data_IF_215605863933
#
_entry.id   IF_215605863933
#
_cell.length_a   1.000
_cell.length_b   1.000
_cell.length_c   1.000
_cell.angle_alpha   90.00
_cell.angle_beta   90.00
_cell.angle_gamma   90.00
#
_symmetry.space_group_name_H-M   'P 1'
#
loop_
_entity.id
_entity.type
_entity.pdbx_description
1 polymer ?
#
# COMPACT_ATOMS: atom_id res chain seq x y z
N UNK A 1 -7.75 -10.69 -24.83
CA UNK A 1 -7.49 -9.73 -23.84
C UNK A 1 -6.08 -9.86 -23.55
N UNK A 2 -5.61 -8.57 -23.52
CA UNK A 2 -4.31 -8.51 -23.15
C UNK A 2 -3.63 -6.93 -22.55
N UNK A 3 -4.59 -6.63 -22.18
CA UNK A 3 -4.85 -5.57 -21.02
C UNK A 3 -4.92 -5.87 -19.63
N UNK A 4 -5.58 -6.88 -19.08
CA UNK A 4 -5.34 -7.77 -18.26
C UNK A 4 -4.03 -7.95 -17.39
N UNK A 5 -4.13 -8.11 -15.98
CA UNK A 5 -3.33 -8.18 -15.38
C UNK A 5 -3.30 -9.84 -14.93
N UNK A 6 -2.46 -10.99 -14.80
CA UNK A 6 -2.39 -12.28 -14.96
C UNK A 6 -2.67 -12.67 -13.16
N UNK A 7 -3.68 -12.71 -12.34
CA UNK A 7 -3.72 -13.10 -10.88
C UNK A 7 -3.71 -12.31 -9.96
N UNK A 8 -4.03 -10.66 -10.69
CA UNK A 8 -4.38 -9.64 -9.86
C UNK A 8 -5.89 -9.06 -10.29
N UNK A 9 -6.30 -8.82 -9.23
CA UNK A 9 -8.06 -8.15 -9.51
C UNK A 9 -7.59 -6.78 -9.94
N UNK A 10 -8.15 -6.53 -10.95
CA UNK A 10 -8.66 -5.33 -11.35
C UNK A 10 -10.08 -4.31 -11.23
N UNK A 11 -10.04 -2.91 -11.12
CA UNK A 11 -10.81 -2.27 -11.49
C UNK A 11 -10.21 -1.39 -12.65
N UNK A 12 -11.06 -0.94 -13.89
CA UNK A 12 -10.63 -0.45 -14.92
C UNK A 12 -11.24 0.91 -14.72
N UNK A 13 -10.88 2.24 -14.79
CA UNK A 13 -10.99 3.03 -14.44
C UNK A 13 -11.82 3.71 -15.71
N UNK A 14 -13.30 4.66 -15.78
CA UNK A 14 -13.80 5.16 -17.06
C UNK A 14 -12.63 6.84 -17.56
N UNK A 15 -12.70 7.22 -16.34
CA UNK A 15 -11.74 8.49 -16.55
C UNK A 15 -10.28 7.97 -16.56
N UNK A 16 -9.19 8.46 -17.02
CA UNK A 16 -7.80 7.83 -16.87
C UNK A 16 -7.18 9.23 -15.18
N UNK A 17 -7.16 8.48 -14.13
CA UNK A 17 -7.35 9.11 -12.80
C UNK A 17 -7.40 9.06 -11.79
N UNK A 18 -9.20 8.83 -12.30
CA UNK A 18 -10.05 9.36 -11.16
C UNK A 18 -10.23 8.12 -10.00
N UNK A 19 -9.32 7.14 -10.09
CA UNK A 19 -8.83 6.79 -8.66
C UNK A 19 -8.37 7.42 -7.46
N UNK A 20 -7.59 8.33 -7.85
CA UNK A 20 -6.22 9.13 -7.57
C UNK A 20 -7.10 10.41 -6.84
N UNK A 21 -7.57 10.84 -7.57
CA UNK A 21 -8.46 12.04 -7.45
C UNK A 21 -9.62 11.79 -6.30
N UNK A 22 -9.80 10.43 -6.34
CA UNK A 22 -11.08 9.93 -5.66
C UNK A 22 -10.63 9.94 -4.34
N UNK A 23 -9.77 9.25 -4.19
CA UNK A 23 -8.41 8.86 -3.05
C UNK A 23 -8.13 10.42 -2.40
N UNK A 24 -7.66 11.16 -3.00
CA UNK A 24 -7.48 12.77 -2.54
C UNK A 24 -8.67 13.27 -2.14
N UNK A 25 -9.81 13.37 -2.62
CA UNK A 25 -11.14 14.09 -2.22
C UNK A 25 -11.16 13.18 -0.96
N UNK A 26 -11.35 12.16 -0.73
CA UNK A 26 -11.62 11.35 0.43
C UNK A 26 -10.62 11.34 1.58
N UNK A 27 -9.69 12.24 1.30
CA UNK A 27 -8.51 11.94 2.73
C UNK A 27 -8.58 12.59 3.91
N UNK A 28 -9.17 13.58 3.90
CA UNK A 28 -9.65 14.19 5.00
C UNK A 28 -10.88 13.52 5.99
N UNK A 29 -11.82 12.67 5.41
CA UNK A 29 -12.26 11.41 5.74
C UNK A 29 -11.47 10.08 6.04
N UNK A 30 -10.50 9.81 5.94
CA UNK A 30 -10.17 8.38 6.72
C UNK A 30 -9.68 8.55 8.06
N UNK A 31 -10.28 7.64 8.93
CA UNK A 31 -10.19 7.43 10.10
C UNK A 31 -9.41 6.14 10.87
N UNK A 32 -9.02 6.09 12.03
CA UNK A 32 -8.04 5.08 12.84
C UNK A 32 -6.85 5.02 11.74
N UNK A 33 -6.47 3.59 11.15
CA UNK A 33 -5.13 3.33 10.37
C UNK A 33 -5.53 3.56 9.14
N UNK A 34 -6.82 3.77 8.59
CA UNK A 34 -7.02 4.22 7.38
C UNK A 34 -7.53 3.23 6.67
N UNK A 35 -7.76 3.28 5.08
CA UNK A 35 -8.20 2.55 3.36
C UNK A 35 -6.84 1.95 3.72
N UNK A 36 -6.98 0.73 2.69
CA UNK A 36 -5.74 -0.25 2.21
C UNK A 36 -5.05 0.62 1.50
N UNK A 37 -3.83 -0.27 0.90
CA UNK A 37 -2.88 0.54 -0.16
C UNK A 37 -3.63 0.87 -1.06
N UNK A 38 -4.02 1.73 -2.41
CA UNK A 38 -4.22 2.05 -3.70
C UNK A 38 -3.02 1.51 -4.51
N UNK A 39 -3.06 0.63 -5.52
CA UNK A 39 -2.09 0.67 -6.79
C UNK A 39 -2.90 0.49 -7.88
N UNK A 40 -2.50 2.06 -8.69
CA UNK A 40 -3.03 2.11 -9.76
C UNK A 40 -1.52 2.59 -10.68
N UNK A 41 -2.48 1.98 -11.93
CA UNK A 41 -1.21 1.53 -13.66
C UNK A 41 -2.20 2.32 -14.59
N UNK A 42 -0.73 2.72 -15.22
CA UNK A 42 -1.70 3.22 -16.70
C UNK A 42 -0.81 2.38 -17.72
N UNK A 43 -1.93 1.49 -18.55
CA UNK A 43 -1.53 1.00 -19.48
C UNK A 43 -1.30 1.30 -21.07
N UNK A 44 -0.68 1.63 -21.82
CA UNK A 44 -0.98 1.97 -23.17
C UNK A 44 -0.18 0.42 -24.38
N UNK A 45 -1.11 1.01 -25.32
CA UNK A 45 -0.92 0.09 -26.41
C UNK A 45 -0.17 0.42 -27.56
N UNK A 46 0.75 -0.87 -28.16
CA UNK A 46 1.98 -0.26 -28.91
C UNK A 46 1.34 -0.13 -30.24
N UNK A 47 -0.24 0.28 -30.50
CA UNK A 47 -0.74 0.60 -31.96
C UNK A 47 -1.04 2.20 -31.54
N UNK A 48 -0.13 3.63 -32.63
CA UNK A 48 -0.50 4.34 -32.57
C UNK A 48 -1.95 4.86 -32.35
N UNK A 49 -2.73 5.64 -31.64
CA UNK A 49 -4.12 6.12 -31.84
C UNK A 49 -4.85 5.32 -31.02
N UNK A 50 -4.68 4.36 -30.23
CA UNK A 50 -4.97 3.13 -28.99
C UNK A 50 -5.04 4.32 -28.12
N UNK A 51 -6.26 4.92 -26.99
CA UNK A 51 -6.07 5.38 -25.91
C UNK A 51 -5.62 4.53 -24.58
N UNK A 52 -4.84 5.32 -24.26
CA UNK A 52 -4.25 4.68 -22.58
C UNK A 52 -5.30 4.04 -21.65
N UNK A 53 -5.15 3.09 -21.09
CA UNK A 53 -6.12 2.49 -20.21
C UNK A 53 -5.89 2.64 -18.60
N UNK A 54 -6.61 3.26 -17.71
CA UNK A 54 -6.16 2.94 -16.24
C UNK A 54 -6.63 1.96 -15.54
N UNK A 55 -6.37 1.12 -14.89
CA UNK A 55 -6.66 -0.05 -14.11
C UNK A 55 -6.00 0.50 -12.80
N UNK A 56 -6.98 -0.63 -11.30
CA UNK A 56 -6.35 0.02 -9.98
C UNK A 56 -6.71 -1.49 -9.41
N UNK A 57 -5.87 -1.41 -8.25
CA UNK A 57 -6.75 -2.43 -7.32
C UNK A 57 -5.97 -1.88 -5.80
N UNK A 58 -6.58 -2.61 -4.98
CA UNK A 58 -6.56 -2.43 -3.28
C UNK A 58 -5.10 -3.86 -2.88
N UNK A 59 -4.51 -3.19 -2.20
CA UNK A 59 -3.60 -4.10 -1.87
C UNK A 59 -3.20 -4.09 -0.40
N UNK A 60 -2.74 -4.94 0.73
CA UNK A 60 -2.35 -5.11 1.81
C UNK A 60 -0.72 -5.87 2.12
N UNK A 61 0.17 -5.87 2.83
CA UNK A 61 1.23 -6.50 2.96
C UNK A 61 2.24 -6.27 2.14
N UNK A 62 2.45 -4.99 1.12
CA UNK A 62 3.48 -4.86 0.94
C UNK A 62 4.30 -3.94 1.85
N UNK A 63 5.86 -4.36 1.45
CA UNK A 63 7.09 -3.26 2.45
C UNK A 63 6.50 -1.90 2.24
N UNK A 64 6.37 -1.47 2.74
CA UNK A 64 6.06 0.26 2.95
C UNK A 64 7.21 1.34 3.36
N UNK A 65 8.29 0.97 3.55
CA UNK A 65 9.46 1.32 4.20
C UNK A 65 10.12 2.06 3.27
N UNK A 66 10.49 1.96 2.01
CA UNK A 66 10.83 2.99 1.20
C UNK A 66 10.30 2.65 -0.46
N UNK A 67 10.56 4.26 -1.14
CA UNK A 67 9.98 4.22 -2.00
C UNK A 67 10.67 2.96 -3.06
N UNK A 68 11.98 2.48 -2.78
CA UNK A 68 12.43 1.91 -4.08
C UNK A 68 11.68 0.30 -3.58
N UNK A 69 10.63 -0.26 -2.72
CA UNK A 69 10.32 -1.58 -2.58
C UNK A 69 8.78 -0.89 -2.90
N UNK A 70 8.47 0.11 -3.19
CA UNK A 70 6.84 0.08 -3.58
C UNK A 70 7.20 -0.01 -5.12
N UNK A 71 7.89 1.00 -5.72
CA UNK A 71 8.58 1.25 -6.38
C UNK A 71 8.68 -0.51 -8.07
N UNK A 72 9.69 -1.15 -6.87
CA UNK A 72 9.78 -2.66 -7.09
C UNK A 72 8.30 -3.63 -7.09
N UNK A 73 7.54 -3.35 -6.35
CA UNK A 73 5.94 -3.51 -6.41
C UNK A 73 5.07 -3.36 -7.76
N UNK A 74 5.42 -2.07 -8.25
CA UNK A 74 4.72 -1.77 -9.54
C UNK A 74 5.67 -2.00 -10.69
N UNK A 75 6.42 -2.40 -10.64
CA UNK A 75 7.70 -3.05 -11.62
C UNK A 75 7.21 -4.45 -12.08
N UNK A 76 7.00 -5.28 -10.46
CA UNK A 76 6.47 -6.50 -10.51
C UNK A 76 4.68 -6.68 -11.71
N UNK A 77 4.25 -5.60 -11.66
CA UNK A 77 3.19 -5.54 -12.04
C UNK A 77 3.20 -6.15 -13.91
N UNK A 78 4.39 -5.33 -14.07
CA UNK A 78 4.85 -5.65 -15.20
C UNK A 78 4.96 -7.13 -16.28
N UNK A 79 5.30 -7.74 -15.17
CA UNK A 79 5.47 -9.37 -15.65
C UNK A 79 4.65 -9.80 -15.32
N UNK A 80 3.28 -9.27 -14.96
CA UNK A 80 2.10 -10.04 -14.59
C UNK A 80 1.00 -9.34 -15.41
N UNK A 81 1.15 -8.79 -16.41
CA UNK A 81 0.70 -8.15 -17.84
C UNK A 81 0.43 -9.87 -18.75
N UNK A 82 -0.98 -10.12 -19.14
CA UNK A 82 -1.42 -11.23 -19.65
C UNK A 82 -0.81 -10.97 -21.24
N UNK A 83 0.78 -11.93 -21.22
CA UNK A 83 1.30 -12.24 -22.27
C UNK A 83 0.54 -13.26 -23.06
N UNK A 84 0.01 -13.26 -24.00
CA UNK A 84 -0.20 -15.08 -24.96
C UNK A 84 1.42 -15.70 -25.45
N UNK A 85 1.77 -16.34 -24.33
CA UNK A 85 2.45 -17.61 -24.50
C UNK A 85 2.28 -18.38 -25.22
N UNK A 86 2.71 -17.87 -26.86
CA UNK A 86 2.81 -18.68 -27.94
C UNK A 86 4.08 -18.63 -28.29
N UNK A 87 4.81 -19.55 -28.67
CA UNK A 87 6.24 -20.09 -29.33
C UNK A 87 6.11 -18.97 -30.91
N UNK A 88 4.96 -18.60 -31.04
CA UNK A 88 4.71 -17.89 -32.59
C UNK A 88 3.82 -16.76 -32.28
N UNK A 89 3.65 -16.14 -31.57
CA UNK A 89 3.13 -14.58 -31.06
C UNK A 89 3.48 -13.73 -31.26
N UNK A 90 2.56 -12.62 -31.51
CA UNK A 90 2.76 -11.11 -32.24
C UNK A 90 3.37 -11.00 -30.48
N UNK A 91 4.23 -9.05 -30.64
CA UNK A 91 4.74 -8.56 -30.10
C UNK A 91 3.43 -8.05 -28.27
N UNK A 92 3.88 -8.19 -27.49
CA UNK A 92 2.34 -7.80 -26.34
C UNK A 92 2.07 -6.54 -27.00
N UNK A 93 0.76 -6.37 -27.13
CA UNK A 93 0.27 -5.28 -27.83
C UNK A 93 0.25 -4.41 -26.21
N UNK A 94 -0.14 -4.69 -25.17
CA UNK A 94 -0.27 -3.39 -24.05
C UNK A 94 1.55 -3.38 -23.27
N UNK A 95 1.17 -2.41 -22.70
CA UNK A 95 2.51 -2.47 -21.44
C UNK A 95 2.15 -1.16 -20.31
N UNK A 96 2.71 -1.56 -19.04
CA UNK A 96 2.33 -0.90 -18.37
C UNK A 96 3.43 0.42 -18.75
N UNK A 97 3.03 1.69 -18.34
CA UNK A 97 3.45 3.08 -18.91
C UNK A 97 3.94 3.83 -17.69
N UNK A 98 2.90 3.86 -16.67
CA UNK A 98 3.14 4.24 -15.40
C UNK A 98 2.46 3.78 -14.23
N UNK A 99 3.11 3.95 -13.13
CA UNK A 99 2.20 3.45 -11.70
C UNK A 99 1.88 4.52 -10.76
N UNK A 100 1.05 4.38 -9.94
CA UNK A 100 1.24 5.32 -8.69
C UNK A 100 0.95 4.14 -7.49
N UNK A 101 1.87 4.40 -6.38
CA UNK A 101 1.25 3.49 -4.95
C UNK A 101 1.12 4.43 -3.78
N UNK A 102 -0.26 4.37 -3.44
CA UNK A 102 -0.36 5.15 -2.49
C UNK A 102 -0.58 4.53 -1.15
N UNK A 103 0.06 4.45 0.07
CA UNK A 103 -0.13 4.33 0.99
C UNK A 103 -0.43 5.30 2.20
N UNK A 104 -1.65 5.32 2.97
CA UNK A 104 -1.74 6.13 3.90
C UNK A 104 -0.99 5.90 5.27
N UNK A 105 -0.57 7.11 5.88
CA UNK A 105 0.35 7.32 6.98
C UNK A 105 -0.76 7.98 8.31
N UNK A 106 -1.08 6.89 9.12
CA UNK A 106 -2.04 6.97 10.11
C UNK A 106 -1.64 8.17 10.87
N UNK A 107 -0.08 8.22 11.36
CA UNK A 107 0.46 9.06 12.71
C UNK A 107 0.08 10.90 12.26
N UNK A 108 0.42 10.97 10.80
CA UNK A 108 0.50 12.72 10.46
C UNK A 108 -1.00 12.48 9.34
N UNK A 109 -1.75 11.74 9.33
CA UNK A 109 -2.98 11.60 8.66
C UNK A 109 -2.82 12.04 6.79
N UNK A 110 -1.49 11.71 6.60
CA UNK A 110 -1.40 12.10 4.99
C UNK A 110 -0.87 10.80 4.22
N UNK A 111 -1.39 11.11 2.61
CA UNK A 111 -1.43 9.80 1.61
C UNK A 111 0.22 9.54 0.96
N UNK A 112 1.03 9.15 1.24
CA UNK A 112 2.42 8.67 0.80
C UNK A 112 2.27 8.24 -0.28
N UNK A 113 2.91 8.64 -1.57
CA UNK A 113 2.94 8.21 -2.82
C UNK A 113 4.14 7.98 -3.55
N UNK A 114 3.93 6.69 -4.46
CA UNK A 114 5.46 6.72 -4.97
C UNK A 114 4.69 6.26 -6.81
N UNK A 115 5.13 7.47 -7.56
CA UNK A 115 5.18 7.54 -8.98
C UNK A 115 6.13 7.00 -10.19
N UNK A 116 5.62 6.04 -10.24
CA UNK A 116 7.08 5.33 -11.40
C UNK A 116 6.73 5.07 -12.85
N UNK A 117 7.65 5.78 -13.82
CA UNK A 117 7.51 5.62 -15.28
C UNK A 117 8.41 4.36 -15.73
N UNK A 118 7.99 3.97 -16.49
CA UNK A 118 8.53 3.01 -17.17
C UNK A 118 8.91 2.35 -18.47
N UNK A 119 10.51 2.47 -18.72
CA UNK A 119 11.61 1.97 -17.95
C UNK A 119 12.28 2.81 -17.11
N UNK A 120 12.08 4.61 -16.74
CA UNK A 120 12.80 5.00 -16.14
C UNK A 120 11.81 6.02 -15.30
N UNK A 121 12.61 6.37 -13.91
CA UNK A 121 11.92 7.39 -13.11
C UNK A 121 11.03 7.01 -12.04
N UNK A 122 11.43 7.54 -10.92
CA UNK A 122 10.77 7.34 -9.47
C UNK A 122 10.70 8.66 -8.84
N UNK A 123 9.19 8.77 -8.01
CA UNK A 123 9.05 10.21 -7.85
C UNK A 123 8.45 9.66 -6.43
N UNK A 124 8.78 10.25 -4.95
CA UNK A 124 8.18 10.02 -4.19
C UNK A 124 7.72 11.06 -2.71
N UNK A 125 6.50 11.38 -2.83
CA UNK A 125 6.10 12.38 -2.50
C UNK A 125 4.76 12.05 -1.07
N UNK A 126 4.34 12.81 -0.04
CA UNK A 126 3.20 12.82 0.33
C UNK A 126 2.24 13.68 -0.02
N UNK A 127 1.16 13.22 -0.05
CA UNK A 127 -0.38 14.56 -0.42
C UNK A 127 -0.96 14.85 1.00
N UNK A 128 -1.60 16.30 1.55
CA UNK A 128 -1.67 16.68 2.76
C UNK A 128 -3.45 16.66 2.57
N UNK A 129 -3.73 16.53 3.43
CA UNK A 129 -5.46 17.17 3.46
C UNK A 129 -6.07 18.52 2.51
N UNK A 130 -5.34 18.92 2.24
CA UNK A 130 -5.40 19.82 0.92
C UNK A 130 -5.27 19.39 -0.22
N UNK A 131 -4.66 18.08 -0.95
CA UNK A 131 -3.89 18.12 -1.80
C UNK A 131 -2.70 18.28 -2.57
N UNK A 132 -1.67 19.09 -1.46
CA UNK A 132 -0.56 19.51 -1.76
C UNK A 132 0.51 18.47 -1.56
N UNK A 133 1.97 18.62 -2.64
CA UNK A 133 2.67 17.51 -2.56
C UNK A 133 4.15 18.13 -1.85
N UNK A 134 4.20 17.54 -0.51
CA UNK A 134 5.59 17.27 0.01
C UNK A 134 6.64 16.16 -0.21
N UNK A 135 7.84 16.86 0.41
CA UNK A 135 9.39 15.48 0.17
C UNK A 135 8.50 14.59 1.29
N UNK A 136 8.53 13.25 0.94
CA UNK A 136 8.67 12.31 2.05
C UNK A 136 9.74 12.01 3.08
N UNK A 137 9.79 12.82 4.01
CA UNK A 137 10.95 12.70 5.09
C UNK A 137 11.05 11.05 5.98
N UNK A 138 11.91 10.51 6.54
CA UNK A 138 12.77 9.10 6.92
C UNK A 138 11.08 8.95 7.77
N UNK A 139 10.99 10.16 8.88
CA UNK A 139 10.21 9.87 9.73
C UNK A 139 8.68 9.77 8.80
N UNK A 140 8.31 10.24 7.76
CA UNK A 140 7.00 10.06 7.57
C UNK A 140 7.16 8.80 6.68
N UNK A 141 8.00 7.88 6.00
CA UNK A 141 8.00 6.60 5.68
C UNK A 141 8.46 5.16 6.88
N UNK A 142 8.95 6.05 7.89
CA UNK A 142 8.90 5.41 8.96
C UNK A 142 7.53 4.97 9.21
N UNK A 143 6.61 6.11 10.12
CA UNK A 143 5.44 6.05 9.97
C UNK A 143 3.97 5.60 9.09
N UNK A 144 4.83 5.43 7.62
CA UNK A 144 3.59 5.02 6.78
C UNK A 144 4.35 3.34 6.92
N UNK A 145 5.25 2.63 7.25
CA UNK A 145 5.82 1.31 7.05
C UNK A 145 4.92 0.67 8.34
N UNK A 146 4.76 1.29 9.31
CA UNK A 146 4.16 0.77 10.36
C UNK A 146 2.79 1.07 10.18
N UNK A 147 2.13 2.33 9.80
CA UNK A 147 0.91 1.85 9.51
C UNK A 147 -0.10 0.71 8.32
N UNK A 148 1.09 0.68 7.20
CA UNK A 148 0.52 -0.32 6.36
C UNK A 148 0.75 -1.59 7.23
N UNK A 149 1.64 -1.86 8.02
CA UNK A 149 1.74 -3.28 8.80
C UNK A 149 0.62 -3.39 9.62
N UNK A 150 0.24 -2.40 10.36
CA UNK A 150 -0.99 -2.53 11.28
C UNK A 150 -2.25 -3.07 10.38
N UNK A 151 -2.55 -1.95 9.33
CA UNK A 151 -3.73 -2.46 8.91
C UNK A 151 -4.07 -3.53 8.03
N UNK A 152 -2.55 -4.20 7.57
CA UNK A 152 -2.24 -5.63 7.29
C UNK A 152 -2.38 -6.51 8.44
N UNK A 153 -2.18 -6.26 9.42
CA UNK A 153 -2.38 -7.32 11.11
C UNK A 153 -3.64 -7.31 11.59
N UNK A 154 -4.41 -5.99 11.96
CA UNK A 154 -5.72 -5.69 12.58
C UNK A 154 -6.61 -5.50 11.17
N UNK A 155 -6.58 -5.30 10.08
CA UNK A 155 -7.81 -5.44 9.10
C UNK A 155 -8.37 -6.17 8.23
N UNK A 156 -7.04 -6.58 7.68
CA UNK A 156 -7.18 -7.70 6.59
C UNK A 156 -8.24 -8.65 6.93
N UNK A 157 -8.23 -9.74 8.44
CA UNK A 157 -8.84 -10.84 8.18
C UNK A 157 -10.14 -10.03 8.74
N UNK A 158 -10.75 -8.78 9.14
CA UNK A 158 -12.19 -8.34 9.47
C UNK A 158 -13.17 -8.60 8.54
N UNK A 159 -14.17 -9.13 8.56
CA UNK A 159 -15.31 -9.26 7.73
C UNK A 159 -15.80 -8.36 7.25
N UNK A 160 -15.40 -6.93 8.30
CA UNK A 160 -15.61 -5.72 7.40
C UNK A 160 -15.52 -4.90 6.77
N UNK A 161 -14.02 -5.48 6.56
CA UNK A 161 -12.88 -5.03 5.65
C UNK A 161 -12.45 -5.91 4.14
N UNK A 162 -13.97 -6.80 4.19
CA UNK A 162 -13.88 -7.37 2.43
C UNK A 162 -14.16 -6.68 1.49
N UNK A 163 -13.30 -5.95 0.92
CA UNK A 163 -13.19 -5.32 -0.50
C UNK A 163 -13.32 -6.03 -1.41
N UNK A 164 -13.67 -5.63 -2.77
CA UNK A 164 -13.76 -6.17 -4.20
C UNK A 164 -11.97 -6.06 -4.89
N UNK A 165 -11.15 -6.56 -5.38
CA UNK A 165 -10.53 -6.41 -5.94
C UNK A 165 -9.45 -5.91 -5.14
N UNK A 166 -9.29 -6.39 -3.91
CA UNK A 166 -7.78 -6.76 -2.36
C UNK A 166 -7.62 -7.58 -2.76
N UNK A 167 -6.25 -7.20 -2.88
CA UNK A 167 -5.06 -8.56 -3.03
C UNK A 167 -4.48 -8.18 -1.55
N UNK A 168 -4.63 -9.13 -0.92
CA UNK A 168 -3.69 -9.63 0.55
C UNK A 168 -2.40 -10.09 0.40
N UNK A 169 -1.14 -9.84 0.49
CA UNK A 169 0.06 -10.90 0.86
C UNK A 169 0.50 -10.53 2.54
N UNK A 170 1.62 -11.42 2.69
CA UNK A 170 2.00 -11.55 3.81
C UNK A 170 2.86 -10.33 4.51
N UNK A 171 2.41 -9.75 5.39
CA UNK A 171 3.35 -8.50 5.65
C UNK A 171 4.87 -8.22 6.20
N UNK A 172 4.84 -10.11 6.99
CA UNK A 172 5.66 -10.20 7.90
C UNK A 172 6.57 -11.77 6.79
N UNK A 173 6.81 -11.73 5.97
CA UNK A 173 7.19 -12.73 5.33
C UNK A 173 8.66 -13.56 5.99
N UNK A 174 8.97 -12.91 6.61
CA UNK A 174 10.61 -14.14 7.45
C UNK A 174 10.92 -12.98 8.27
N UNK A 175 12.17 -13.40 9.17
CA UNK A 175 12.11 -13.30 10.73
C UNK A 175 13.22 -11.45 10.61
N UNK A 176 13.27 -11.38 9.53
CA UNK A 176 13.91 -10.38 9.35
C UNK A 176 13.15 -9.02 9.04
N UNK A 177 11.92 -9.07 8.27
CA UNK A 177 10.86 -8.66 8.33
C UNK A 177 10.36 -8.32 9.78
N UNK A 178 10.17 -9.69 10.87
CA UNK A 178 9.58 -9.64 12.29
C UNK A 178 10.40 -8.41 13.01
N UNK A 179 12.00 -8.93 12.39
CA UNK A 179 12.97 -7.51 13.76
C UNK A 179 12.96 -6.37 12.95
N UNK A 180 12.78 -6.22 11.72
CA UNK A 180 12.38 -4.93 11.26
C UNK A 180 10.98 -4.14 11.54
N UNK A 181 10.09 -5.17 11.73
CA UNK A 181 8.86 -4.23 12.58
C UNK A 181 9.01 -3.90 13.76
N UNK A 182 9.63 -4.82 14.62
CA UNK A 182 10.41 -4.41 15.72
C UNK A 182 10.75 -2.90 16.26
N UNK A 183 11.94 -2.98 15.46
CA UNK A 183 13.01 -2.05 15.21
C UNK A 183 11.88 -0.40 14.86
N UNK A 184 11.13 -0.62 14.25
CA UNK A 184 10.30 0.48 13.40
C UNK A 184 9.15 0.66 14.58
N UNK A 185 8.87 -0.87 15.01
CA UNK A 185 7.79 -0.46 16.31
C UNK A 185 8.34 0.62 17.68
N UNK A 186 9.17 0.26 17.94
CA UNK A 186 10.36 0.51 19.65
C UNK A 186 10.08 2.15 18.96
N UNK A 187 10.62 2.46 17.42
CA UNK A 187 10.97 4.30 17.24
C UNK A 187 9.55 4.82 17.24
N UNK A 188 8.38 4.62 16.93
CA UNK A 188 7.23 4.91 17.01
C UNK A 188 6.40 4.53 17.65
N UNK A 189 7.26 3.80 19.10
CA UNK A 189 6.35 3.37 20.38
C UNK A 189 5.25 4.87 21.12
N UNK A 190 6.30 5.83 21.26
CA UNK A 190 5.63 7.02 22.14
C UNK A 190 4.60 7.65 21.37
N UNK A 191 4.42 8.07 19.86
CA UNK A 191 4.04 8.13 19.08
C UNK A 191 2.08 7.20 18.66
N UNK A 192 2.50 5.88 19.62
CA UNK A 192 1.62 5.26 19.16
C UNK A 192 0.23 5.59 19.50
N UNK A 193 -0.53 6.27 20.29
CA UNK A 193 -1.44 6.84 20.83
C UNK A 193 -2.16 7.46 19.60
N UNK A 194 -1.29 8.25 18.78
CA UNK A 194 -1.75 8.60 17.78
C UNK A 194 -2.68 8.19 16.50
N UNK A 195 -2.57 6.78 16.56
CA UNK A 195 -3.02 5.84 15.41
C UNK A 195 -4.53 5.65 15.85
N UNK A 196 -4.74 5.94 17.30
CA UNK A 196 -6.21 5.63 17.93
C UNK A 196 -6.42 4.11 18.19
N UNK A 197 -7.46 3.65 18.69
CA UNK A 197 -7.62 2.17 19.36
C UNK A 197 -8.71 1.91 18.81
N UNK A 198 -9.07 0.43 19.18
CA UNK A 198 -10.41 -0.24 19.33
C UNK A 198 -11.75 0.80 19.72
N UNK A 199 -12.62 0.47 19.27
CA UNK A 199 -14.19 1.16 19.79
C UNK A 199 -14.42 1.51 21.06
N UNK A 200 -14.06 0.08 21.81
CA UNK A 200 -14.04 -0.23 23.12
C UNK A 200 -12.95 1.16 24.03
N UNK A 201 -12.40 1.44 23.63
CA UNK A 201 -11.37 2.53 24.31
C UNK A 201 -11.58 3.30 24.27
N UNK A 202 -11.96 4.46 24.84
CA UNK A 202 -12.27 5.76 24.89
C UNK A 202 -11.29 6.27 24.66
N UNK A 203 -10.03 6.74 24.85
CA UNK A 203 -9.05 7.49 24.73
C UNK A 203 -7.74 6.62 24.52
N UNK A 204 -7.38 6.39 23.67
CA UNK A 204 -5.91 5.89 23.03
C UNK A 204 -4.99 6.35 24.02
N UNK A 205 -4.00 5.42 24.74
CA UNK A 205 -2.58 5.92 25.40
C UNK A 205 -1.46 5.50 25.10
N UNK A 206 -0.49 5.31 25.50
CA UNK A 206 0.80 4.85 25.24
C UNK A 206 0.43 3.09 25.26
N UNK A 207 -0.56 2.24 25.93
CA UNK A 207 -0.49 1.05 25.90
C UNK A 207 -2.05 0.18 25.70
N UNK A 208 -2.74 1.58 25.24
CA UNK A 208 -4.14 0.89 24.67
C UNK A 208 -4.18 1.94 23.49
N UNK A 209 -3.42 1.47 22.19
CA UNK A 209 -3.40 1.80 20.63
C UNK A 209 -3.39 1.02 19.49
N UNK A 210 -3.38 1.30 18.37
CA UNK A 210 -3.43 0.46 17.18
C UNK A 210 -1.78 -0.84 17.32
N UNK A 211 -1.07 0.43 17.43
CA UNK A 211 0.59 -0.53 17.46
C UNK A 211 0.26 -1.34 18.34
N UNK A 212 0.41 -0.87 19.92
CA UNK A 212 0.35 -2.45 20.83
C UNK A 212 -0.80 -3.04 20.67
N UNK A 213 -1.54 -3.08 19.83
CA UNK A 213 -2.96 -4.22 19.62
C UNK A 213 -2.03 -5.08 18.46
N UNK A 214 -1.40 -4.15 17.56
CA UNK A 214 -0.95 -4.67 15.91
C UNK A 214 0.05 -5.84 16.47
N UNK A 215 1.34 -5.55 17.57
CA UNK A 215 2.33 -5.99 18.20
C UNK A 215 1.87 -7.52 19.00
N UNK A 216 0.57 -7.22 20.11
CA UNK A 216 0.35 -8.00 20.80
C UNK A 216 -0.67 -9.48 19.66
N UNK A 217 -0.96 -8.81 18.80
CA UNK A 217 -1.93 -9.75 17.77
C UNK A 217 -1.21 -10.40 17.09
N UNK A 218 -0.12 -10.45 16.41
CA UNK A 218 1.22 -10.51 15.36
C UNK A 218 1.53 -11.58 16.55
N UNK A 219 2.35 -11.05 17.66
CA UNK A 219 3.20 -12.38 18.41
C UNK A 219 2.76 -13.46 19.11
N UNK A 220 1.19 -12.55 19.12
CA UNK A 220 0.03 -13.91 20.03
C UNK A 220 0.04 -14.51 19.03
N UNK A 221 -0.46 -14.51 18.21
CA UNK A 221 -1.16 -15.48 16.90
C UNK A 221 0.16 -16.50 16.75
N UNK A 222 1.47 -16.05 16.32
CA UNK A 222 2.64 -16.69 16.29
C UNK A 222 3.84 -17.36 17.41
N UNK A 223 2.84 -17.20 18.82
CA UNK A 223 3.50 -17.87 19.96
C UNK A 223 5.12 -17.53 19.92
N UNK A 224 5.42 -16.03 19.42
CA UNK A 224 7.17 -15.80 19.24
C UNK A 224 6.95 -14.22 20.11
N UNK A 225 7.30 -14.01 21.68
CA UNK A 225 6.90 -13.21 22.53
C UNK A 225 8.20 -12.88 22.38
N UNK A 226 9.02 -14.10 22.53
CA UNK A 226 10.75 -13.64 23.00
C UNK A 226 11.45 -12.51 22.50
N UNK A 227 11.49 -12.55 20.96
CA UNK A 227 11.68 -11.54 20.53
C UNK A 227 11.03 -9.79 20.99
N UNK A 228 10.35 -9.70 21.24
CA UNK A 228 9.47 -8.72 21.67
C UNK A 228 9.63 -7.90 22.94
N UNK A 229 9.94 -9.05 23.70
CA UNK A 229 10.68 -8.64 25.07
C UNK A 229 12.10 -8.11 25.76
N UNK A 230 12.83 -8.11 24.40
CA UNK A 230 14.20 -8.03 24.84
C UNK A 230 14.29 -6.28 23.84
#
# INVERSE_FOLDING_TARGET
MGDTLKDIPEFFENELGEAIISRTDSLGSFRELGPPDLCHITKSNAKPGVKEVGSYHYVSGVDASSSASLAAYLNMLTYSLDEPHAWFSKPAAWRIRSGIYCCFNAFSRVDVRVEVKIPGGVESYFVDVRGERHEATLEVWQQTYISALLRSILYSDDSSYRLAGFRKRDPIPNLQAEAKFLEAAEQCFFQGWQLGSVPEIQVATSVNNHLTNGIMKYFGDSFRFEPAVK
#
